data_IF_809099601642
#
_entry.id   IF_809099601642
#
_cell.length_a   1.000
_cell.length_b   1.000
_cell.length_c   1.000
_cell.angle_alpha   90.00
_cell.angle_beta   90.00
_cell.angle_gamma   90.00
#
_symmetry.space_group_name_H-M   'P 1'
#
loop_
_entity.id
_entity.type
_entity.pdbx_description
1 polymer ?
#
# COMPACT_ATOMS: atom_id res chain seq x y z
N UNK A 1 -2.70 -8.64 -11.84
CA UNK A 1 -1.65 -7.58 -12.24
C UNK A 1 -1.79 -6.11 -12.09
N UNK A 2 -2.98 -5.86 -11.18
CA UNK A 2 -3.26 -4.45 -10.16
C UNK A 2 -2.18 -4.49 -9.39
N UNK A 3 -1.80 -5.05 -8.98
CA UNK A 3 -0.78 -5.06 -7.45
C UNK A 3 0.08 -4.29 -7.37
N UNK A 4 1.01 -4.21 -8.59
CA UNK A 4 2.73 -3.66 -8.47
C UNK A 4 1.90 -1.61 -9.01
N UNK A 5 1.25 -1.45 -9.41
CA UNK A 5 0.75 -0.20 -9.91
C UNK A 5 0.35 0.47 -8.32
N UNK A 6 -0.24 -0.61 -7.43
CA UNK A 6 -0.43 0.16 -5.58
C UNK A 6 0.64 0.45 -5.14
N UNK A 7 2.02 -0.78 -4.71
CA UNK A 7 3.46 -0.22 -4.41
C UNK A 7 3.28 0.83 -4.48
N UNK A 8 3.89 1.43 -6.10
CA UNK A 8 4.59 2.22 -6.42
C UNK A 8 4.34 3.54 -5.56
N UNK A 9 2.50 3.69 -6.42
CA UNK A 9 2.01 4.43 -5.51
C UNK A 9 1.49 4.95 -3.95
N UNK A 10 1.74 3.62 -2.87
CA UNK A 10 2.09 4.17 -1.67
C UNK A 10 3.53 4.94 -1.63
N UNK A 11 4.28 4.79 -1.56
CA UNK A 11 5.73 5.73 -1.60
C UNK A 11 5.79 6.64 -2.40
N UNK A 12 4.94 7.13 -3.04
CA UNK A 12 4.58 8.47 -4.08
C UNK A 12 3.58 9.26 -2.99
N UNK A 13 2.67 8.01 -2.04
CA UNK A 13 1.87 9.01 -1.39
C UNK A 13 2.70 9.63 0.09
N UNK A 14 3.51 8.42 0.28
CA UNK A 14 4.49 8.92 1.80
C UNK A 14 5.57 10.26 1.03
N UNK A 15 6.11 10.47 0.35
CA UNK A 15 6.78 11.07 -0.53
C UNK A 15 6.07 12.90 -0.21
N UNK A 16 4.44 12.55 -1.12
CA UNK A 16 3.30 13.92 -0.78
C UNK A 16 3.56 14.12 0.95
N UNK A 17 3.10 13.58 1.28
CA UNK A 17 2.77 13.92 2.43
C UNK A 17 3.63 14.50 3.60
N UNK A 18 5.43 14.46 3.23
CA UNK A 18 6.32 14.89 3.55
C UNK A 18 6.78 16.50 2.93
N UNK A 19 6.49 16.49 1.43
CA UNK A 19 6.55 18.30 1.20
C UNK A 19 5.38 18.69 1.59
N UNK A 20 3.85 18.35 1.59
CA UNK A 20 2.89 18.59 2.11
C UNK A 20 3.15 19.03 3.76
N UNK A 21 3.87 18.16 4.37
CA UNK A 21 3.61 19.06 5.31
C UNK A 21 4.95 20.18 5.79
N UNK A 22 6.08 19.56 5.21
CA UNK A 22 7.19 20.83 5.04
C UNK A 22 6.58 21.94 4.84
N UNK A 23 5.63 22.40 3.50
CA UNK A 23 4.81 23.04 3.04
C UNK A 23 4.44 24.46 4.02
N UNK A 24 3.23 23.31 4.91
CA UNK A 24 2.68 23.77 6.13
C UNK A 24 3.23 24.54 6.87
N UNK A 25 4.36 23.59 7.49
CA UNK A 25 5.29 24.06 8.46
C UNK A 25 6.03 25.88 8.12
N UNK A 26 6.06 25.87 6.72
CA UNK A 26 6.28 26.95 6.70
C UNK A 26 5.69 28.02 6.67
N UNK A 27 4.32 27.78 6.57
CA UNK A 27 2.94 28.70 6.31
C UNK A 27 3.03 29.10 7.99
N UNK A 28 2.86 27.59 8.71
CA UNK A 28 2.94 27.94 10.54
C UNK A 28 3.69 29.31 10.97
N UNK A 29 5.08 29.34 10.48
CA UNK A 29 6.45 30.35 10.62
C UNK A 29 6.19 31.35 10.41
N UNK A 30 5.64 31.69 9.17
CA UNK A 30 5.05 32.87 8.20
C UNK A 30 4.08 33.35 8.71
N UNK A 31 2.92 32.79 9.26
CA UNK A 31 1.58 33.07 9.27
C UNK A 31 1.24 32.77 10.81
N UNK A 32 1.92 33.21 12.11
CA UNK A 32 1.71 32.41 13.36
C UNK A 32 0.56 32.74 14.32
N UNK A 33 -0.55 33.73 13.44
CA UNK A 33 -1.86 34.12 13.83
C UNK A 33 -2.68 33.40 12.77
N UNK A 34 -2.58 32.71 12.19
CA UNK A 34 -3.30 32.05 11.51
C UNK A 34 -3.27 30.37 11.82
N UNK A 35 -4.62 30.16 13.11
CA UNK A 35 -4.55 28.89 13.68
C UNK A 35 -4.70 27.93 12.82
N UNK A 36 -5.60 27.99 11.37
CA UNK A 36 -5.72 27.00 10.64
C UNK A 36 -4.67 26.25 10.42
N UNK A 37 -3.66 26.71 9.88
CA UNK A 37 -2.42 26.21 9.77
C UNK A 37 -2.12 24.91 10.53
N UNK A 38 -2.21 25.75 11.88
CA UNK A 38 -1.83 24.90 12.97
C UNK A 38 -2.79 23.39 12.66
N UNK A 39 -4.21 23.48 12.93
CA UNK A 39 -5.26 22.85 12.69
C UNK A 39 -4.99 21.90 11.91
N UNK A 40 -4.94 22.39 10.70
CA UNK A 40 -4.37 21.52 9.17
C UNK A 40 -3.16 20.20 9.54
N UNK A 41 -2.40 21.07 10.33
CA UNK A 41 -1.03 20.27 10.23
C UNK A 41 -1.71 18.65 11.37
N UNK A 42 -2.20 18.98 12.14
CA UNK A 42 -2.80 17.88 12.72
C UNK A 42 -3.83 16.97 12.00
N UNK A 43 -4.48 17.39 11.58
CA UNK A 43 -5.73 16.50 10.37
C UNK A 43 -4.45 16.15 9.46
N UNK A 44 -3.31 16.45 8.87
CA UNK A 44 -3.05 15.91 7.81
C UNK A 44 -1.73 14.61 8.63
N UNK A 45 -1.11 14.86 9.68
CA UNK A 45 -1.04 14.20 10.69
C UNK A 45 -1.77 12.87 10.96
N UNK A 46 -2.84 13.10 11.37
CA UNK A 46 -4.02 12.02 11.21
C UNK A 46 -4.69 11.05 10.36
N UNK A 47 -4.95 11.86 9.06
CA UNK A 47 -5.17 11.44 7.75
C UNK A 47 -3.72 10.38 7.50
N UNK A 48 -2.46 10.50 7.28
CA UNK A 48 -1.27 10.01 7.15
C UNK A 48 -1.60 8.63 8.12
N UNK A 49 -1.52 9.03 9.51
CA UNK A 49 -1.89 7.64 10.29
C UNK A 49 -3.01 6.73 9.85
N UNK A 50 -3.73 7.23 9.30
CA UNK A 50 -4.91 6.37 9.16
C UNK A 50 -4.66 5.68 7.81
N UNK A 51 -4.03 6.38 6.97
CA UNK A 51 -3.60 5.36 5.45
C UNK A 51 -2.75 4.94 5.92
N UNK A 52 -1.35 5.04 6.48
CA UNK A 52 -0.16 4.31 6.91
C UNK A 52 -0.83 2.44 6.94
N UNK A 53 -2.09 2.65 7.59
CA UNK A 53 -2.67 1.54 8.57
C UNK A 53 -3.59 0.80 7.52
N UNK A 54 -4.06 1.46 6.57
CA UNK A 54 -5.16 1.22 5.72
C UNK A 54 -3.96 0.28 4.42
N UNK A 55 -2.50 0.81 4.77
CA UNK A 55 -1.72 0.31 3.12
C UNK A 55 -1.23 -1.18 3.99
N UNK A 56 -0.80 -0.85 5.28
CA UNK A 56 -0.03 -2.25 6.15
C UNK A 56 -1.01 -3.38 5.91
N UNK A 57 -2.45 -3.30 6.34
CA UNK A 57 -3.68 -3.89 6.22
C UNK A 57 -3.91 -4.61 4.75
N UNK A 58 -3.78 -3.71 3.59
CA UNK A 58 -3.82 -3.71 2.65
C UNK A 58 -3.05 -5.33 1.66
N UNK A 59 -1.18 -4.91 2.19
CA UNK A 59 -0.19 -5.38 2.00
C UNK A 59 -0.46 -6.67 2.76
N UNK A 60 -0.83 -6.79 4.23
CA UNK A 60 -1.20 -8.39 4.43
C UNK A 60 -2.60 -8.89 3.74
N UNK A 61 -3.16 -8.37 3.44
CA UNK A 61 -4.54 -8.96 2.54
C UNK A 61 -3.45 -9.77 1.38
N UNK A 62 -2.96 -8.87 0.41
CA UNK A 62 -2.26 -9.26 -0.69
C UNK A 62 -1.75 -10.56 -0.15
N UNK A 63 -0.90 -10.30 0.78
CA UNK A 63 0.02 -11.76 1.13
C UNK A 63 -1.00 -12.74 1.46
N UNK A 64 -1.90 -12.96 1.89
CA UNK A 64 -2.88 -14.18 2.14
C UNK A 64 -3.38 -14.63 1.07
N UNK A 65 -4.19 -14.04 0.64
CA UNK A 65 -4.63 -13.89 -0.92
C UNK A 65 -3.76 -14.76 -1.97
N UNK A 66 -2.84 -14.17 -1.88
CA UNK A 66 -1.24 -14.65 -2.70
C UNK A 66 -1.07 -16.28 -2.24
N UNK A 67 -0.87 -16.26 -1.15
CA UNK A 67 -0.26 -17.54 -0.74
C UNK A 67 -1.36 -18.67 -0.75
N UNK A 68 -2.94 -18.14 -0.41
CA UNK A 68 -4.14 -18.74 -0.45
C UNK A 68 -4.31 -19.59 -2.07
N UNK A 69 -3.74 -18.73 -3.16
CA UNK A 69 -4.38 -19.09 -4.48
C UNK A 69 -2.91 -20.00 -4.89
N UNK A 70 -1.82 -19.67 -4.51
CA UNK A 70 -0.51 -20.61 -4.58
C UNK A 70 -0.48 -21.79 -4.11
N UNK A 71 -1.33 -21.99 -2.89
CA UNK A 71 -1.25 -23.45 -2.27
C UNK A 71 -2.42 -23.76 -2.88
N UNK A 72 -3.69 -23.45 -2.72
CA UNK A 72 -4.83 -24.11 -3.80
C UNK A 72 -4.43 -24.82 -5.01
N UNK A 73 -3.45 -23.99 -5.79
CA UNK A 73 -2.89 -24.12 -7.02
C UNK A 73 -1.49 -25.23 -7.28
N UNK A 74 -0.83 -25.51 -5.78
CA UNK A 74 0.58 -25.80 -5.93
C UNK A 74 1.13 -26.98 -7.04
N UNK A 75 0.07 -27.89 -6.94
CA UNK A 75 0.30 -29.16 -7.92
C UNK A 75 0.45 -28.54 -9.55
N UNK A 76 -0.78 -27.86 -9.67
CA UNK A 76 -0.61 -27.32 -10.85
C UNK A 76 0.66 -26.14 -11.38
N UNK A 77 1.22 -26.02 -10.48
CA UNK A 77 1.96 -24.61 -10.21
C UNK A 77 3.58 -25.24 -10.61
N UNK A 78 3.59 -26.36 -9.68
CA UNK A 78 4.57 -27.60 -9.82
C UNK A 78 4.78 -28.12 -11.10
N UNK A 79 3.66 -28.88 -11.68
CA UNK A 79 3.80 -29.64 -12.94
C UNK A 79 2.54 -28.85 -13.22
N UNK A 80 2.96 -27.96 -14.79
CA UNK A 80 1.97 -27.26 -15.54
C UNK A 80 0.78 -28.38 -16.58
N UNK A 81 2.18 -29.58 -17.08
CA UNK A 81 1.53 -30.62 -17.89
C UNK A 81 0.66 -31.73 -16.95
N UNK A 82 -0.21 -32.10 -17.22
CA UNK A 82 -0.66 -33.10 -17.09
C UNK A 82 0.06 -34.29 -17.74
N UNK A 83 0.43 -35.35 -16.82
CA UNK A 83 1.25 -36.10 -17.62
C UNK A 83 0.02 -37.20 -18.08
N UNK A 84 -0.37 -37.02 -19.29
CA UNK A 84 -1.35 -37.58 -20.06
C UNK A 84 -0.46 -39.32 -20.74
N UNK A 85 0.66 -39.48 -20.29
CA UNK A 85 1.73 -40.41 -20.13
C UNK A 85 1.14 -41.61 -19.15
N UNK A 86 0.53 -41.56 -18.03
CA UNK A 86 -0.08 -42.56 -17.29
C UNK A 86 -1.27 -43.54 -18.02
N UNK A 87 -1.86 -43.37 -18.72
CA UNK A 87 -2.95 -43.71 -19.47
C UNK A 87 -2.99 -43.84 -21.02
N UNK A 88 -1.72 -44.63 -21.12
CA UNK A 88 -0.84 -45.48 -21.83
C UNK A 88 -0.48 -46.66 -21.49
N UNK A 89 -1.36 -48.19 -20.70
CA UNK A 89 -1.07 -49.39 -20.45
C UNK A 89 -1.49 -49.88 -19.64
#
# INVERSE_FOLDING_TARGET
FGSLHSTASYLDQISRYYITRAKLVSKIAKYPHVEDYRRTMTEIDEKEYISLRLIISELRNQYVTLHDMILKNIEKIKRPRSSNAETLY
#
